data_IF_461042106735
#
_entry.id   IF_461042106735
#
_cell.length_a   1.000
_cell.length_b   1.000
_cell.length_c   1.000
_cell.angle_alpha   90.00
_cell.angle_beta   90.00
_cell.angle_gamma   90.00
#
_symmetry.space_group_name_H-M   'P 1'
#
loop_
_entity.id
_entity.type
_entity.pdbx_description
1 polymer ?
#
# COMPACT_ATOMS: atom_id res chain seq x y z
N UNK A 1 29.18 -2.52 0.84
CA UNK A 1 27.87 -2.25 1.46
C UNK A 1 28.51 -1.93 2.92
N UNK A 2 28.10 -0.35 3.22
CA UNK A 2 28.66 0.01 4.77
C UNK A 2 27.22 0.07 5.03
N UNK A 3 26.24 -0.53 5.61
CA UNK A 3 24.74 -0.33 6.25
C UNK A 3 25.26 0.57 7.11
N UNK A 4 25.04 2.06 6.98
CA UNK A 4 24.65 3.40 8.11
C UNK A 4 24.30 2.84 9.64
N UNK A 5 23.27 2.06 9.26
CA UNK A 5 22.44 1.36 10.44
C UNK A 5 23.07 0.14 11.21
N UNK A 6 24.50 -0.64 10.48
CA UNK A 6 25.30 -1.73 11.17
C UNK A 6 26.43 -0.98 12.32
N UNK A 7 26.71 0.56 11.97
CA UNK A 7 27.85 0.82 13.38
C UNK A 7 26.39 1.82 13.90
N UNK A 8 25.22 2.07 13.76
CA UNK A 8 24.60 3.31 14.29
C UNK A 8 23.57 2.55 15.38
N UNK A 9 23.94 2.05 17.02
CA UNK A 9 23.18 1.18 17.78
C UNK A 9 22.42 2.58 17.86
N UNK A 10 21.31 2.43 17.67
CA UNK A 10 19.95 3.49 18.00
C UNK A 10 19.93 2.64 19.87
N UNK A 11 19.28 4.06 20.32
CA UNK A 11 19.12 3.47 21.99
C UNK A 11 17.71 2.72 21.72
N UNK A 12 17.32 2.15 22.81
CA UNK A 12 16.27 0.71 23.13
C UNK A 12 15.10 1.89 22.91
N UNK A 13 14.41 1.26 21.90
CA UNK A 13 13.01 2.17 21.48
C UNK A 13 13.17 2.92 20.47
N UNK A 14 14.41 2.95 19.74
CA UNK A 14 14.14 3.87 18.33
C UNK A 14 14.78 2.40 17.22
N UNK A 15 14.28 2.77 15.96
CA UNK A 15 14.66 2.16 14.81
C UNK A 15 15.48 2.87 13.56
N UNK A 16 16.22 2.11 13.01
CA UNK A 16 17.08 3.12 12.28
C UNK A 16 16.43 2.72 10.56
N UNK A 17 16.05 4.30 10.30
CA UNK A 17 15.28 4.37 9.13
C UNK A 17 15.89 5.30 8.58
N UNK A 18 16.63 4.71 7.03
CA UNK A 18 17.63 5.82 6.32
C UNK A 18 18.71 6.65 7.06
N UNK A 19 19.52 5.75 8.13
CA UNK A 19 20.81 6.69 8.57
C UNK A 19 20.23 7.06 9.91
N UNK A 20 19.13 7.35 10.24
CA UNK A 20 18.59 8.16 10.99
C UNK A 20 17.69 7.18 12.31
N UNK A 21 18.22 7.54 13.74
CA UNK A 21 17.28 6.81 14.79
C UNK A 21 16.01 7.87 14.52
N UNK A 22 14.94 6.86 14.63
CA UNK A 22 13.51 7.44 14.84
C UNK A 22 13.22 6.72 15.85
N UNK A 23 11.79 6.97 16.46
CA UNK A 23 11.26 6.54 17.44
C UNK A 23 10.69 5.12 16.77
N UNK A 24 10.67 4.39 17.45
CA UNK A 24 9.90 2.55 17.30
C UNK A 24 8.59 3.09 17.72
N UNK A 25 7.65 2.63 16.79
CA UNK A 25 6.56 3.14 17.12
C UNK A 25 6.01 1.47 17.94
N UNK A 26 6.93 0.33 17.35
CA UNK A 26 6.71 -0.77 18.21
C UNK A 26 7.61 -0.91 19.36
N UNK A 27 8.23 0.19 19.86
CA UNK A 27 8.87 -0.01 21.09
C UNK A 27 7.79 -0.43 22.52
N UNK A 28 8.05 -1.59 23.63
CA UNK A 28 6.85 -1.84 24.54
C UNK A 28 5.63 -1.88 24.12
N UNK A 29 5.56 -1.93 22.97
CA UNK A 29 4.09 -2.44 22.51
C UNK A 29 4.09 -3.89 22.63
N UNK A 30 3.10 -4.42 23.15
CA UNK A 30 2.89 -6.32 23.80
C UNK A 30 2.07 -6.82 23.00
N UNK A 31 2.04 -7.19 21.55
CA UNK A 31 1.11 -8.06 21.07
C UNK A 31 0.85 -9.70 21.12
N UNK A 32 -0.20 -9.86 21.33
CA UNK A 32 -0.70 -10.94 22.22
C UNK A 32 0.64 -12.58 21.11
N UNK A 33 -0.05 -13.77 21.79
CA UNK A 33 1.05 -14.58 21.45
C UNK A 33 1.07 -14.85 20.01
N UNK A 34 2.15 -15.01 19.32
CA UNK A 34 1.90 -15.29 17.77
C UNK A 34 1.96 -14.38 17.28
N UNK A 35 1.56 -13.11 17.34
CA UNK A 35 1.30 -11.62 16.65
C UNK A 35 2.73 -11.03 16.82
N UNK A 36 2.94 -10.29 15.52
CA UNK A 36 4.34 -9.44 15.46
C UNK A 36 3.90 -7.91 15.25
N UNK A 37 4.71 -6.72 16.20
CA UNK A 37 4.37 -5.21 15.80
C UNK A 37 4.65 -5.01 14.68
N UNK A 38 4.23 -4.68 13.87
CA UNK A 38 4.44 -3.91 12.32
C UNK A 38 3.92 -2.31 12.63
N UNK A 39 4.42 -1.63 11.64
CA UNK A 39 4.25 -0.24 11.33
C UNK A 39 3.44 -0.40 9.82
N UNK A 40 1.91 0.34 9.94
CA UNK A 40 1.35 0.09 7.92
C UNK A 40 0.21 1.33 8.16
N UNK A 41 0.31 1.88 7.26
CA UNK A 41 -0.17 3.38 6.78
C UNK A 41 -0.12 4.68 7.97
N UNK A 42 1.25 4.48 9.26
CA UNK A 42 0.92 5.21 10.07
C UNK A 42 0.70 4.48 11.27
N UNK A 43 0.24 4.05 11.77
CA UNK A 43 -0.15 3.06 12.38
C UNK A 43 0.20 1.86 12.95
N UNK A 44 0.55 1.31 14.50
CA UNK A 44 0.57 0.38 15.12
C UNK A 44 -0.19 -0.90 14.81
N UNK A 45 0.49 -2.02 14.33
CA UNK A 45 -0.69 -2.99 14.24
C UNK A 45 -0.35 -4.62 14.78
N UNK A 46 -0.55 -5.58 15.49
CA UNK A 46 -0.16 -6.60 15.57
C UNK A 46 -1.04 -7.38 14.84
N UNK A 47 0.04 -8.08 13.93
CA UNK A 47 -0.16 -9.31 12.91
C UNK A 47 -0.14 -10.46 13.11
N UNK A 48 -0.12 -11.54 12.69
CA UNK A 48 0.00 -12.53 13.00
C UNK A 48 1.41 -12.70 11.56
N UNK A 49 2.60 -13.65 12.13
CA UNK A 49 3.78 -13.86 11.02
C UNK A 49 3.30 -13.98 9.57
N UNK A 50 2.27 -14.94 9.33
CA UNK A 50 1.90 -15.42 7.98
C UNK A 50 1.07 -14.17 7.59
N UNK A 51 0.61 -13.67 8.36
CA UNK A 51 -0.10 -12.10 7.14
C UNK A 51 0.91 -10.90 7.24
N UNK A 52 1.95 -10.90 7.65
CA UNK A 52 3.05 -9.73 6.99
C UNK A 52 3.27 -10.15 5.65
N UNK A 53 3.05 -8.95 5.09
CA UNK A 53 3.94 -9.28 3.50
C UNK A 53 4.93 -9.95 3.38
N UNK A 54 5.14 -11.22 2.48
CA UNK A 54 6.65 -12.02 2.35
C UNK A 54 7.86 -10.80 2.61
N UNK A 55 8.32 -11.06 3.15
CA UNK A 55 10.09 -10.32 3.00
C UNK A 55 10.28 -10.10 1.48
N UNK A 56 10.21 -9.29 1.00
CA UNK A 56 10.50 -9.38 -0.10
C UNK A 56 11.60 -9.90 -0.98
N UNK A 57 11.01 -11.41 -1.56
CA UNK A 57 12.58 -12.01 -2.07
C UNK A 57 13.10 -11.72 -3.00
N UNK A 58 14.43 -10.87 -2.87
CA UNK A 58 15.17 -10.83 -4.13
C UNK A 58 14.54 -11.01 -5.88
N UNK A 59 13.62 -10.21 -6.23
CA UNK A 59 13.35 -10.64 -7.30
C UNK A 59 14.70 -11.34 -8.31
N UNK A 60 14.13 -12.21 -8.83
CA UNK A 60 15.44 -13.24 -9.72
C UNK A 60 15.62 -11.85 -10.41
N UNK A 61 17.16 -11.47 -10.31
CA UNK A 61 17.75 -10.75 -11.02
C UNK A 61 16.82 -11.46 -12.99
N UNK A 62 17.31 -10.36 -13.64
CA UNK A 62 16.55 -10.53 -15.04
C UNK A 62 17.95 -11.52 -15.01
N UNK A 63 17.79 -12.34 -15.94
CA UNK A 63 18.98 -12.90 -16.28
C UNK A 63 19.87 -12.65 -17.70
N UNK A 64 21.55 -12.38 -17.17
CA UNK A 64 22.13 -11.76 -18.03
C UNK A 64 22.36 -11.74 -19.48
N UNK A 65 21.41 -11.48 -20.28
CA UNK A 65 21.36 -11.88 -21.75
C UNK A 65 22.64 -11.00 -22.50
N UNK A 66 23.19 -11.38 -22.32
CA UNK A 66 24.52 -11.50 -23.80
C UNK A 66 24.69 -10.28 -23.81
N UNK A 67 25.76 -9.44 -23.58
CA UNK A 67 26.87 -8.89 -23.95
C UNK A 67 28.19 -9.44 -25.49
N UNK A 68 27.42 -10.36 -25.80
CA UNK A 68 27.82 -10.76 -26.81
C UNK A 68 26.98 -11.34 -28.24
N UNK A 69 26.34 -9.60 -28.65
CA UNK A 69 25.63 -9.61 -29.71
C UNK A 69 26.87 -8.42 -30.55
N UNK A 70 27.86 -9.89 -30.93
CA UNK A 70 28.73 -8.74 -32.48
C UNK A 70 27.38 -7.93 -33.38
N UNK A 71 28.39 -7.09 -33.44
CA UNK A 71 27.66 -5.70 -34.10
C UNK A 71 27.80 -6.56 -35.68
N UNK A 72 26.66 -6.97 -36.10
CA UNK A 72 26.56 -7.26 -37.65
C UNK A 72 26.54 -5.94 -38.15
N UNK A 73 28.04 -5.29 -38.56
CA UNK A 73 27.40 -3.70 -39.63
C UNK A 73 27.33 -4.38 -41.21
N UNK A 74 26.36 -3.38 -41.26
CA UNK A 74 25.97 -2.58 -42.81
C UNK A 74 25.88 -3.77 -43.78
N UNK A 75 23.98 -3.14 -44.17
CA UNK A 75 23.77 -3.41 -45.40
C UNK A 75 22.36 -2.43 -45.48
N UNK A 76 22.71 -1.07 -46.41
CA UNK A 76 21.77 -0.50 -46.90
C UNK A 76 20.83 -1.05 -47.63
N UNK A 77 19.97 -0.91 -47.85
CA UNK A 77 18.55 -1.37 -48.44
C UNK A 77 17.64 -0.43 -48.52
N UNK A 78 18.04 0.61 -49.66
CA UNK A 78 17.52 1.53 -50.13
C UNK A 78 15.70 1.54 -50.11
N UNK A 79 15.11 2.88 -49.92
CA UNK A 79 13.40 3.00 -50.22
C UNK A 79 12.61 1.73 -50.28
N UNK A 80 11.57 2.44 -49.64
CA UNK A 80 10.26 1.39 -49.83
C UNK A 80 9.36 3.01 -49.56
N UNK A 81 8.67 3.45 -50.23
CA UNK A 81 7.97 4.60 -50.67
C UNK A 81 6.93 4.66 -48.90
N UNK A 82 6.48 5.53 -48.16
CA UNK A 82 5.42 5.58 -47.86
C UNK A 82 3.95 5.56 -48.50
N UNK A 83 3.29 4.61 -48.48
CA UNK A 83 2.08 4.27 -48.60
C UNK A 83 1.19 3.62 -47.38
N UNK A 84 0.12 4.14 -47.19
CA UNK A 84 -1.04 3.59 -46.14
C UNK A 84 -1.13 4.91 -44.93
N UNK A 85 -1.94 5.74 -44.84
CA UNK A 85 -3.43 5.48 -45.51
C UNK A 85 -4.49 5.51 -44.29
N UNK A 86 -5.46 6.25 -44.14
CA UNK A 86 -6.26 6.10 -43.45
C UNK A 86 -6.28 6.10 -41.32
N UNK A 87 -6.32 7.06 -41.23
CA UNK A 87 -8.15 7.07 -39.97
C UNK A 87 -8.21 5.30 -39.34
N UNK A 88 -8.43 4.92 -38.39
CA UNK A 88 -9.26 4.80 -37.53
C UNK A 88 -9.10 5.54 -36.49
N UNK A 89 -9.99 5.70 -36.79
CA UNK A 89 -10.52 6.37 -34.79
C UNK A 89 -11.46 5.20 -34.22
N UNK A 90 -10.72 5.00 -33.47
CA UNK A 90 -12.09 3.67 -32.26
C UNK A 90 -11.88 3.51 -30.98
N UNK A 91 -12.24 4.93 -30.21
CA UNK A 91 -12.48 4.83 -28.74
C UNK A 91 -12.99 3.22 -28.37
N UNK A 92 -12.29 2.40 -27.63
CA UNK A 92 -13.14 1.47 -26.94
C UNK A 92 -13.94 2.06 -26.34
N UNK A 93 -15.40 1.14 -25.90
CA UNK A 93 -16.44 1.46 -24.65
C UNK A 93 -16.78 0.18 -24.81
N UNK A 94 -15.77 -0.30 -23.38
CA UNK A 94 -16.38 -1.48 -22.97
C UNK A 94 -14.96 -1.58 -21.72
N UNK A 95 -15.86 -1.05 -20.66
CA UNK A 95 -15.59 -1.56 -19.63
C UNK A 95 -16.35 -0.97 -18.18
N UNK A 96 -17.07 -2.43 -18.18
CA UNK A 96 -18.60 -2.27 -16.91
C UNK A 96 -18.17 -2.65 -15.95
N UNK A 97 -17.80 -1.45 -14.85
CA UNK A 97 -17.87 -1.26 -13.80
C UNK A 97 -18.55 -1.46 -12.84
N UNK A 98 -18.32 -2.63 -12.46
CA UNK A 98 -19.19 -3.52 -11.38
C UNK A 98 -19.27 -2.53 -10.03
N UNK A 99 -20.96 -2.26 -9.22
CA UNK A 99 -20.78 -0.82 -8.45
C UNK A 99 -20.05 -0.97 -7.44
N UNK A 100 -19.95 0.20 -6.58
CA UNK A 100 -19.62 0.08 -5.25
C UNK A 100 -21.02 1.18 -5.05
N UNK A 101 -22.44 0.46 -5.14
CA UNK A 101 -23.40 1.41 -4.67
C UNK A 101 -23.06 1.64 -3.28
N UNK A 102 -22.91 2.77 -2.71
CA UNK A 102 -22.92 3.25 -1.50
C UNK A 102 -24.10 3.27 -0.68
N UNK A 103 -24.04 2.28 0.02
CA UNK A 103 -25.67 2.17 0.60
C UNK A 103 -25.40 3.24 2.26
N UNK A 104 -26.76 4.17 2.04
CA UNK A 104 -26.96 4.53 3.50
C UNK A 104 -25.63 4.66 3.97
N UNK A 105 -25.56 6.12 4.49
CA UNK A 105 -25.35 7.41 5.41
C UNK A 105 -25.97 6.56 6.38
N UNK A 106 -25.47 5.94 7.44
CA UNK A 106 -25.98 5.36 8.57
C UNK A 106 -26.32 6.59 9.74
N UNK A 107 -27.18 7.61 9.80
CA UNK A 107 -27.70 9.24 10.42
C UNK A 107 -27.87 8.56 11.91
N UNK A 108 -27.07 8.01 12.53
CA UNK A 108 -27.49 7.56 14.07
C UNK A 108 -28.03 8.47 15.04
N UNK A 109 -28.12 9.51 14.42
CA UNK A 109 -28.36 10.75 15.11
C UNK A 109 -30.27 11.09 15.63
N UNK A 110 -31.32 10.28 15.24
CA UNK A 110 -32.33 10.53 15.93
C UNK A 110 -32.88 9.66 17.58
N UNK A 111 -32.08 8.44 17.57
CA UNK A 111 -32.86 7.43 19.13
C UNK A 111 -32.23 8.57 20.32
N UNK A 112 -31.40 9.46 20.66
CA UNK A 112 -30.66 9.99 21.70
C UNK A 112 -32.09 11.06 22.24
N UNK A 113 -32.50 11.93 21.06
CA UNK A 113 -33.63 13.19 21.15
C UNK A 113 -35.07 11.97 21.74
N UNK A 114 -34.92 10.94 21.34
CA UNK A 114 -36.45 10.62 21.77
C UNK A 114 -36.40 10.01 23.26
N UNK A 115 -35.19 9.62 24.05
CA UNK A 115 -35.17 8.97 25.13
C UNK A 115 -35.14 10.26 26.48
N UNK A 116 -34.00 11.94 26.08
CA UNK A 116 -34.12 12.41 27.03
C UNK A 116 -35.30 13.31 27.51
N UNK A 117 -37.00 13.36 26.58
CA UNK A 117 -37.75 14.09 27.00
C UNK A 117 -38.82 12.65 27.90
N UNK A 118 -38.59 11.73 27.52
CA UNK A 118 -38.87 10.76 28.36
C UNK A 118 -38.16 10.22 30.05
N UNK A 119 -37.19 10.66 30.07
CA UNK A 119 -36.31 10.60 31.19
C UNK A 119 -36.45 11.70 31.87
N UNK A 120 -36.65 12.96 31.20
CA UNK A 120 -37.05 14.32 32.10
C UNK A 120 -38.17 14.07 32.72
N UNK A 121 -39.41 13.70 31.77
CA UNK A 121 -40.89 13.30 32.14
C UNK A 121 -40.76 12.20 33.70
N UNK A 122 -40.16 11.43 33.37
CA UNK A 122 -39.98 10.37 34.48
C UNK A 122 -39.31 11.21 35.98
N UNK A 123 -38.40 11.89 35.52
CA UNK A 123 -37.68 12.55 36.92
C UNK A 123 -39.05 13.56 37.36
N UNK A 124 -39.26 14.40 36.78
CA UNK A 124 -40.59 14.83 37.59
C UNK A 124 -41.64 14.67 38.29
N UNK A 125 -42.07 13.10 38.14
CA UNK A 125 -43.12 12.87 38.25
C UNK A 125 -42.94 12.21 39.37
N UNK A 126 -41.86 11.75 39.82
CA UNK A 126 -41.36 10.87 41.36
C UNK A 126 -41.25 12.64 42.19
#
# INVERSE_FOLDING_TARGET
>A
MNDPCASARCEVGFACVFEACVPDPCAGVRCPVGQVCTTGEGDVQCLYAEQLPPRAEPLPLPPDDDLDRPDVGFVDQGLRPADSGRDQLSPSPAGDGCGCDMRTSMSVWPSIFALLPLVIYRARRR
#
